data_IF_918432141652
#
_entry.id   IF_918432141652
#
_cell.length_a   1.000
_cell.length_b   1.000
_cell.length_c   1.000
_cell.angle_alpha   90.00
_cell.angle_beta   90.00
_cell.angle_gamma   90.00
#
_symmetry.space_group_name_H-M   'P 1'
#
loop_
_entity.id
_entity.type
_entity.pdbx_description
1 polymer ?
#
# COMPACT_ATOMS: atom_id res chain seq x y z
N UNK A 1 10.86 0.09 -17.81
CA UNK A 1 9.49 0.49 -18.51
C UNK A 1 9.52 1.94 -18.99
N UNK A 2 8.84 2.06 -19.95
CA UNK A 2 8.45 3.97 -20.44
C UNK A 2 8.26 5.02 -19.71
N UNK A 3 8.78 6.49 -19.50
CA UNK A 3 7.88 7.03 -18.35
C UNK A 3 6.36 7.49 -18.81
N UNK A 4 6.15 7.61 -20.00
CA UNK A 4 4.72 7.85 -20.48
C UNK A 4 3.55 6.34 -20.37
N UNK A 5 4.24 5.43 -20.16
CA UNK A 5 3.75 3.94 -19.45
C UNK A 5 3.36 3.63 -18.23
N UNK A 6 4.46 4.27 -18.01
CA UNK A 6 4.29 4.50 -16.06
C UNK A 6 3.24 5.29 -15.54
N UNK A 7 3.77 6.73 -16.21
CA UNK A 7 2.48 7.62 -15.99
C UNK A 7 1.33 6.99 -16.06
N UNK A 8 0.74 6.47 -17.32
CA UNK A 8 -0.63 6.15 -17.54
C UNK A 8 -0.94 5.00 -16.95
N UNK A 9 -0.06 4.59 -16.38
CA UNK A 9 -0.64 3.41 -15.32
C UNK A 9 -1.02 3.74 -13.96
N UNK A 10 -0.29 4.98 -13.19
CA UNK A 10 -0.36 5.66 -12.34
C UNK A 10 -2.12 6.07 -12.24
N UNK A 11 -2.17 6.75 -13.07
CA UNK A 11 -3.05 7.98 -13.42
C UNK A 11 -4.67 6.92 -13.47
N UNK A 12 -4.15 5.23 -14.02
CA UNK A 12 -5.46 4.07 -13.91
C UNK A 12 -5.56 3.37 -13.10
N UNK A 13 -4.47 2.92 -11.92
CA UNK A 13 -4.17 2.25 -10.88
C UNK A 13 -5.45 2.46 -9.99
N UNK A 14 -6.16 1.56 -9.25
CA UNK A 14 -6.68 1.29 -8.43
C UNK A 14 -6.28 0.82 -7.15
N UNK A 15 -5.28 0.15 -7.05
CA UNK A 15 -4.22 -0.77 -6.22
C UNK A 15 -3.29 -1.83 -6.88
N UNK A 16 -2.66 -2.07 -5.46
CA UNK A 16 -2.03 -3.69 -5.99
C UNK A 16 -2.09 -4.87 -5.22
N UNK A 17 -2.45 -5.91 -5.58
CA UNK A 17 -2.90 -6.59 -5.00
C UNK A 17 -2.07 -7.42 -3.98
N UNK A 18 -1.80 -7.71 -3.15
CA UNK A 18 -0.74 -8.46 -2.44
C UNK A 18 -1.74 -9.91 -1.44
N UNK A 19 -0.82 -11.04 -1.38
CA UNK A 19 -1.36 -12.14 -0.82
C UNK A 19 -0.33 -13.22 -0.71
N UNK A 20 -0.62 -13.65 0.39
CA UNK A 20 0.20 -14.62 1.25
C UNK A 20 -0.39 -15.94 1.54
N UNK A 21 -1.75 -15.70 1.61
CA UNK A 21 -2.75 -17.18 1.61
C UNK A 21 -3.18 -18.56 1.00
N UNK A 22 -3.81 -19.07 1.05
CA UNK A 22 -4.24 -20.03 0.19
C UNK A 22 -4.13 -20.10 -0.94
N UNK A 23 -3.74 -20.42 -2.54
CA UNK A 23 -4.21 -20.55 -3.44
C UNK A 23 -6.01 -20.71 -3.23
N UNK A 24 -6.88 -21.42 -2.76
CA UNK A 24 -8.13 -21.41 -3.05
C UNK A 24 -8.93 -20.10 -1.95
N UNK A 25 -8.18 -19.53 -1.52
CA UNK A 25 -8.68 -18.22 -0.20
C UNK A 25 -8.67 -17.20 -1.61
N UNK A 26 -7.10 -17.06 -2.35
CA UNK A 26 -6.81 -15.95 -3.35
C UNK A 26 -7.78 -16.18 -4.42
N UNK A 27 -7.91 -17.46 -4.93
CA UNK A 27 -8.49 -17.64 -5.97
C UNK A 27 -10.46 -17.10 -5.60
N UNK A 28 -11.03 -17.09 -4.19
CA UNK A 28 -12.11 -16.69 -4.39
C UNK A 28 -12.14 -15.10 -4.31
N UNK A 29 -11.19 -14.67 -3.37
CA UNK A 29 -11.56 -13.03 -3.27
C UNK A 29 -11.14 -12.35 -4.74
N UNK A 30 -10.47 -12.89 -5.69
CA UNK A 30 -9.73 -12.65 -6.74
C UNK A 30 -11.19 -12.47 -7.89
N UNK A 31 -12.18 -13.56 -7.67
CA UNK A 31 -13.39 -13.78 -8.22
C UNK A 31 -14.52 -12.83 -7.77
N UNK A 32 -14.09 -12.36 -6.64
CA UNK A 32 -14.90 -11.32 -5.86
C UNK A 32 -14.84 -9.92 -6.59
N UNK A 33 -13.33 -9.70 -6.73
CA UNK A 33 -12.83 -8.87 -6.68
C UNK A 33 -13.09 -8.24 -8.59
N UNK A 34 -12.67 -9.29 -9.29
CA UNK A 34 -12.87 -9.13 -10.90
C UNK A 34 -14.48 -8.90 -11.10
N UNK A 35 -15.67 -9.23 -10.48
CA UNK A 35 -16.95 -8.48 -10.32
C UNK A 35 -17.03 -7.24 -9.52
N UNK A 36 -16.45 -6.24 -9.14
CA UNK A 36 -16.49 -5.29 -8.90
C UNK A 36 -15.41 -4.28 -9.27
N UNK A 37 -14.45 -4.54 -9.85
CA UNK A 37 -13.60 -4.08 -10.69
C UNK A 37 -13.14 -3.78 -11.76
N UNK A 38 -14.84 -3.87 -12.30
CA UNK A 38 -14.86 -3.97 -14.17
C UNK A 38 -14.27 -2.95 -15.12
N UNK A 39 -14.12 -1.76 -14.17
CA UNK A 39 -12.92 -0.50 -15.13
C UNK A 39 -12.41 -0.08 -14.72
N UNK A 40 -11.73 -0.79 -13.66
CA UNK A 40 -10.59 0.11 -12.73
C UNK A 40 -9.35 -0.85 -12.63
N UNK A 41 -7.90 -0.48 -13.22
CA UNK A 41 -6.79 -1.30 -13.36
C UNK A 41 -6.31 -1.84 -11.32
N UNK A 42 -6.31 -3.23 -11.31
CA UNK A 42 -5.58 -3.59 -10.56
C UNK A 42 -4.21 -4.02 -10.75
N UNK A 43 -3.19 -3.53 -10.07
CA UNK A 43 -1.70 -4.47 -10.46
C UNK A 43 -1.27 -5.45 -9.75
N UNK A 44 -0.82 -6.25 -10.15
CA UNK A 44 0.12 -7.04 -9.62
C UNK A 44 1.52 -7.70 -10.24
N UNK A 45 2.24 -8.15 -9.25
CA UNK A 45 3.83 -8.10 -9.49
C UNK A 45 3.81 -9.81 -10.48
N UNK A 46 4.74 -9.88 -11.52
CA UNK A 46 4.85 -11.40 -12.00
C UNK A 46 5.20 -12.32 -10.89
N UNK A 47 5.71 -12.01 -9.69
CA UNK A 47 6.01 -12.99 -8.66
C UNK A 47 4.66 -13.74 -8.21
N UNK A 48 3.71 -13.06 -8.12
CA UNK A 48 2.31 -13.03 -7.69
C UNK A 48 1.38 -13.79 -8.60
N UNK A 49 2.00 -13.99 -9.71
CA UNK A 49 0.94 -14.98 -10.50
C UNK A 49 1.61 -15.92 -10.92
N UNK A 50 3.05 -16.35 -10.28
CA UNK A 50 3.87 -17.67 -10.23
C UNK A 50 3.41 -18.65 -8.92
N UNK A 51 3.13 -17.59 -8.28
CA UNK A 51 2.01 -18.51 -6.60
C UNK A 51 0.71 -18.49 -6.91
N UNK A 52 0.03 -17.52 -7.48
CA UNK A 52 -1.73 -17.69 -7.81
C UNK A 52 -1.68 -17.41 -9.36
N UNK A 53 -1.68 -18.25 -10.34
CA UNK A 53 -1.71 -18.72 -11.78
C UNK A 53 -3.13 -17.76 -12.53
N UNK A 54 -3.89 -17.85 -11.76
CA UNK A 54 -5.19 -17.80 -11.32
C UNK A 54 -5.69 -16.58 -12.38
N UNK A 55 -4.99 -15.32 -11.37
CA UNK A 55 -4.96 -13.82 -12.08
C UNK A 55 -4.54 -13.85 -12.70
N UNK A 56 -4.14 -14.80 -13.90
CA UNK A 56 -3.60 -14.01 -15.36
C UNK A 56 -4.54 -14.51 -16.43
N UNK A 57 -5.58 -14.82 -15.73
CA UNK A 57 -6.81 -15.26 -16.71
C UNK A 57 -7.52 -14.14 -16.82
N UNK A 58 -7.04 -13.20 -15.79
CA UNK A 58 -8.27 -11.68 -15.75
C UNK A 58 -7.35 -10.59 -16.42
N UNK A 59 -6.19 -10.83 -16.73
CA UNK A 59 -4.77 -10.12 -17.22
C UNK A 59 -5.58 -9.02 -18.63
N UNK A 60 -5.23 -7.90 -18.63
CA UNK A 60 -6.13 -6.73 -19.16
C UNK A 60 -7.11 -6.07 -18.56
N UNK A 61 -8.12 -6.96 -17.76
CA UNK A 61 -9.34 -6.61 -17.26
C UNK A 61 -9.63 -7.34 -16.15
N UNK A 62 -9.31 -7.09 -14.81
CA UNK A 62 -8.75 -5.94 -13.99
C UNK A 62 -7.56 -5.47 -13.95
N UNK A 63 -6.56 -6.74 -14.48
CA UNK A 63 -5.57 -7.29 -13.76
C UNK A 63 -4.58 -6.19 -15.06
N UNK A 64 -3.49 -5.31 -14.47
CA UNK A 64 -2.27 -5.51 -15.27
C UNK A 64 -1.09 -5.83 -14.45
N UNK A 65 -0.24 -6.39 -14.91
CA UNK A 65 1.60 -6.22 -14.72
C UNK A 65 2.17 -5.33 -14.16
N UNK A 66 2.77 -5.09 -12.51
CA UNK A 66 3.53 -3.94 -12.67
C UNK A 66 5.02 -4.28 -12.75
N UNK A 67 5.48 -3.03 -12.80
CA UNK A 67 7.02 -3.25 -12.96
C UNK A 67 7.55 -2.03 -12.61
N UNK A 68 9.11 -2.03 -12.23
CA UNK A 68 9.73 -1.15 -11.54
C UNK A 68 9.72 0.09 -12.29
N UNK A 69 9.86 1.08 -12.64
CA UNK A 69 9.72 2.54 -13.37
C UNK A 69 11.24 2.75 -13.45
N UNK A 70 12.38 2.48 -12.12
CA UNK A 70 13.85 2.61 -12.65
C UNK A 70 14.59 1.76 -11.99
N UNK A 71 15.63 1.06 -12.29
CA UNK A 71 16.52 -0.04 -11.30
C UNK A 71 16.91 0.44 -9.68
N UNK A 72 16.58 1.58 -9.29
CA UNK A 72 17.32 2.05 -7.49
C UNK A 72 15.81 1.49 -7.24
N UNK A 73 14.97 1.96 -7.53
CA UNK A 73 13.51 1.48 -7.32
C UNK A 73 13.52 0.12 -6.76
N UNK A 74 14.15 -0.92 -7.78
CA UNK A 74 13.80 -2.33 -7.85
C UNK A 74 14.31 -2.93 -6.50
N UNK A 75 16.00 -2.08 -6.82
CA UNK A 75 17.07 -2.70 -5.63
C UNK A 75 16.36 -2.23 -3.95
N UNK A 76 16.45 -0.68 -4.00
CA UNK A 76 15.36 -0.30 -2.30
C UNK A 76 14.55 -1.44 -2.54
N UNK A 77 13.89 -1.53 -2.95
CA UNK A 77 12.13 -2.72 -2.49
C UNK A 77 12.88 -3.94 -2.40
N UNK A 78 13.63 -4.56 -2.91
CA UNK A 78 14.67 -5.64 -2.65
C UNK A 78 15.32 -5.75 -1.12
N UNK A 79 16.28 -4.66 -1.36
CA UNK A 79 16.79 -4.25 0.55
C UNK A 79 15.51 -4.25 1.33
N UNK A 80 14.26 -3.67 1.05
CA UNK A 80 13.33 -3.42 2.29
C UNK A 80 12.55 -4.87 2.12
N UNK A 81 12.23 -5.59 1.17
CA UNK A 81 11.74 -7.04 1.54
C UNK A 81 12.89 -8.12 2.21
N UNK A 82 14.08 -7.79 1.92
CA UNK A 82 14.71 -8.71 2.45
C UNK A 82 14.63 -8.65 4.29
N UNK A 83 14.98 -7.21 4.42
CA UNK A 83 14.86 -6.71 6.13
C UNK A 83 13.69 -6.61 6.49
N UNK A 84 12.38 -6.69 6.25
CA UNK A 84 11.02 -6.24 6.46
C UNK A 84 10.34 -7.05 6.14
N UNK A 85 10.46 -8.15 5.28
CA UNK A 85 9.29 -8.73 5.00
C UNK A 85 8.63 -8.63 3.69
N UNK A 86 7.77 -9.62 3.18
CA UNK A 86 7.47 -9.51 1.80
C UNK A 86 6.79 -8.42 1.38
N UNK A 87 5.45 -8.17 2.69
CA UNK A 87 4.60 -7.48 3.30
C UNK A 87 5.44 -5.49 2.71
N UNK A 88 6.40 -5.31 3.38
CA UNK A 88 7.17 -4.21 2.74
C UNK A 88 7.20 -4.25 1.14
N UNK A 89 7.61 -5.03 0.72
CA UNK A 89 7.63 -4.63 -0.57
C UNK A 89 6.62 -4.10 -1.67
N UNK A 90 5.43 -4.90 -0.72
CA UNK A 90 4.14 -4.61 -1.57
C UNK A 90 3.08 -3.01 -0.91
N UNK A 91 3.97 -2.98 -0.07
CA UNK A 91 3.54 -0.99 0.86
C UNK A 91 4.38 -0.56 -0.53
N UNK A 92 5.67 -0.41 -0.43
CA UNK A 92 6.60 0.27 -1.03
C UNK A 92 5.91 0.63 -2.85
N UNK A 93 5.99 -0.90 -3.15
CA UNK A 93 5.02 -0.59 -4.73
C UNK A 93 3.95 0.36 -4.87
N UNK A 94 2.55 -0.43 -3.24
CA UNK A 94 1.46 0.76 -3.64
C UNK A 94 1.74 1.97 -3.73
N UNK A 95 2.94 2.93 -2.66
CA UNK A 95 3.52 3.96 -2.79
C UNK A 95 4.12 4.31 -4.09
N UNK A 96 4.82 3.71 -4.74
CA UNK A 96 5.83 4.24 -6.06
C UNK A 96 4.33 4.31 -7.20
N UNK A 97 3.37 3.35 -7.23
CA UNK A 97 2.19 3.98 -7.90
C UNK A 97 1.08 4.14 -7.55
N UNK A 98 1.45 5.01 -6.30
CA UNK A 98 0.47 6.12 -5.95
C UNK A 98 -1.39 5.30 -5.59
N UNK A 99 -1.60 4.16 -5.21
CA UNK A 99 -2.46 3.63 -5.10
C UNK A 99 -2.66 2.96 -3.86
N UNK A 100 -3.82 2.70 -3.78
CA UNK A 100 -3.84 1.73 -2.27
C UNK A 100 -3.36 0.33 -2.35
N UNK A 101 -2.95 -0.23 -1.41
CA UNK A 101 -2.60 -1.70 -1.40
C UNK A 101 -3.73 -2.50 -1.24
N UNK A 102 -4.07 -3.67 -1.69
CA UNK A 102 -4.84 -4.21 -1.78
C UNK A 102 -4.84 -5.86 -0.93
N UNK A 103 -4.93 -6.33 -0.08
CA UNK A 103 -4.92 -7.17 1.22
C UNK A 103 -5.71 -8.31 1.09
N UNK A 104 -5.52 -9.43 0.49
CA UNK A 104 -5.92 -10.55 0.37
C UNK A 104 -6.26 -11.61 1.02
N UNK A 105 -7.04 -12.16 1.91
CA UNK A 105 -6.79 -13.08 3.18
C UNK A 105 -5.83 -12.47 4.39
N UNK A 106 -6.63 -13.20 5.28
CA UNK A 106 -6.34 -13.37 7.05
C UNK A 106 -5.12 -13.42 7.30
N UNK A 107 -4.25 -14.50 6.71
CA UNK A 107 -3.05 -14.44 6.28
C UNK A 107 -1.97 -13.27 6.19
N UNK A 108 -2.55 -12.95 5.18
CA UNK A 108 -1.60 -11.51 4.65
C UNK A 108 -1.78 -10.78 5.14
N UNK A 109 -3.25 -10.04 6.03
CA UNK A 109 -3.23 -9.65 7.07
C UNK A 109 -2.48 -9.54 8.28
N UNK A 110 -1.87 -10.22 9.01
CA UNK A 110 -1.37 -10.41 9.56
C UNK A 110 -0.13 -10.36 9.44
N UNK A 111 0.13 -10.01 8.29
CA UNK A 111 1.85 -10.11 8.08
C UNK A 111 1.97 -8.28 7.93
N UNK A 112 0.83 -7.70 7.25
CA UNK A 112 0.69 -6.38 6.82
C UNK A 112 0.66 -5.30 8.20
N UNK A 113 -0.02 -6.22 9.05
CA UNK A 113 -0.70 -5.52 10.66
C UNK A 113 0.75 -4.94 10.99
N UNK A 114 1.63 -5.38 10.96
CA UNK A 114 3.17 -4.79 11.70
C UNK A 114 3.40 -3.34 11.30
N UNK A 115 2.87 -2.88 10.01
CA UNK A 115 2.90 -1.85 9.34
C UNK A 115 2.10 -0.48 9.43
N UNK A 116 1.36 -1.08 10.39
CA UNK A 116 -0.27 -0.68 10.48
C UNK A 116 0.01 1.03 11.40
N UNK A 117 -0.50 1.95 11.12
CA UNK A 117 -0.60 3.52 12.22
C UNK A 117 -1.95 3.38 12.84
N UNK A 118 -2.90 3.13 11.88
CA UNK A 118 -4.36 3.02 12.47
C UNK A 118 -5.06 2.16 11.41
N UNK A 119 -6.51 1.57 11.77
CA UNK A 119 -7.25 0.93 10.89
C UNK A 119 -8.61 1.92 11.63
N UNK A 120 -9.51 1.41 10.26
CA UNK A 120 -11.11 1.21 10.28
C UNK A 120 -11.25 0.07 10.56
N UNK A 121 -11.92 -0.15 11.78
CA UNK A 121 -12.51 -1.59 12.10
C UNK A 121 -14.09 -1.23 11.53
N UNK A 122 -15.36 -2.25 11.13
CA UNK A 122 -16.46 -2.48 11.16
C UNK A 122 -16.75 -3.59 11.63
N UNK A 123 -18.07 -4.00 11.83
CA UNK A 123 -19.16 -5.19 11.96
C UNK A 123 -20.36 -4.97 11.46
N UNK A 124 -20.06 -4.08 9.97
CA UNK A 124 -21.36 -3.95 9.06
C UNK A 124 -20.65 -5.09 8.20
N UNK A 125 -21.83 -5.85 7.80
CA UNK A 125 -21.66 -6.74 6.18
C UNK A 125 -21.70 -5.30 4.86
N UNK A 126 -20.63 -5.51 4.35
CA UNK A 126 -20.84 -4.13 3.67
C UNK A 126 -21.02 -4.89 2.38
N UNK A 127 -22.17 -3.63 1.68
CA UNK A 127 -22.84 -4.14 0.56
C UNK A 127 -21.89 -3.46 -1.11
N UNK A 128 -21.88 -3.80 -1.87
CA UNK A 128 -21.41 -3.19 -3.02
C UNK A 128 -20.65 -1.79 -3.45
N UNK A 129 -22.16 -1.31 -2.76
CA UNK A 129 -21.93 0.25 -2.83
C UNK A 129 -21.23 0.38 -2.08
N UNK A 130 -21.37 0.18 -0.72
CA UNK A 130 -20.29 0.64 0.74
C UNK A 130 -19.00 0.35 0.28
N UNK A 131 -18.66 -1.13 -0.29
CA UNK A 131 -17.24 -1.19 -0.94
C UNK A 131 -16.72 -0.37 -1.86
N UNK A 132 -17.54 -0.18 -3.34
CA UNK A 132 -16.98 1.14 -4.23
C UNK A 132 -16.82 2.39 -3.71
N UNK A 133 -17.85 2.77 -2.56
CA UNK A 133 -17.13 3.69 -2.12
C UNK A 133 -16.16 4.25 -1.07
N UNK A 134 -16.14 3.49 -0.25
CA UNK A 134 -14.93 3.26 1.02
C UNK A 134 -13.47 2.64 0.24
N UNK A 135 -13.44 2.05 -0.93
CA UNK A 135 -12.15 2.00 -1.86
C UNK A 135 -12.18 3.03 -2.83
N UNK A 136 -12.82 4.18 -3.25
CA UNK A 136 -12.76 5.14 -3.15
C UNK A 136 -11.94 6.14 -2.38
N UNK A 137 -12.57 6.32 -1.24
CA UNK A 137 -11.95 7.12 -0.57
C UNK A 137 -10.26 6.17 -0.17
N UNK A 138 -10.14 5.56 0.13
CA UNK A 138 -8.79 5.08 0.06
C UNK A 138 -7.76 5.37 -0.97
N UNK A 139 -8.27 5.10 -2.38
CA UNK A 139 -7.76 5.97 -3.45
C UNK A 139 -7.50 6.91 -3.40
N UNK A 140 -8.43 8.14 -2.82
CA UNK A 140 -7.94 9.18 -2.62
C UNK A 140 -7.22 9.69 -1.42
N UNK A 141 -6.83 8.30 -0.02
CA UNK A 141 -6.17 8.80 0.61
C UNK A 141 -4.71 8.31 0.45
N UNK A 142 -4.29 7.78 -0.50
CA UNK A 142 -2.71 7.72 -1.14
C UNK A 142 -2.62 9.32 -2.26
N UNK A 143 -3.94 9.19 -2.79
CA UNK A 143 -3.48 10.81 -3.76
C UNK A 143 -3.42 11.86 -3.01
N UNK A 144 -4.10 12.20 -2.40
CA UNK A 144 -4.46 13.54 -1.24
C UNK A 144 -2.81 13.26 -0.60
N UNK A 145 -2.90 12.64 0.13
CA UNK A 145 -1.61 12.43 0.71
C UNK A 145 0.12 11.74 0.05
N UNK A 146 -0.02 12.06 -0.76
CA UNK A 146 1.55 11.00 -1.68
C UNK A 146 2.52 12.24 -1.61
N UNK A 147 2.16 13.97 -2.30
CA UNK A 147 2.87 15.04 -1.96
C UNK A 147 3.85 15.28 -0.64
N UNK A 148 2.44 15.18 -0.13
CA UNK A 148 2.91 15.63 1.28
C UNK A 148 3.57 14.70 1.97
N UNK A 149 3.87 13.26 2.03
CA UNK A 149 4.03 12.47 2.57
C UNK A 149 5.13 12.36 2.28
N UNK A 150 5.39 12.13 1.11
CA UNK A 150 7.09 12.06 0.18
C UNK A 150 7.97 13.34 0.37
N UNK A 151 7.57 14.27 0.44
CA UNK A 151 8.43 15.79 1.38
C UNK A 151 8.83 15.66 2.62
N UNK A 152 7.86 14.71 3.68
CA UNK A 152 7.83 14.70 4.94
C UNK A 152 8.91 13.84 5.23
N UNK A 153 8.86 12.59 4.18
CA UNK A 153 9.52 11.07 4.71
C UNK A 153 11.19 11.75 4.00
N UNK A 154 11.02 12.38 2.88
CA UNK A 154 12.81 13.35 2.82
C UNK A 154 13.12 13.82 3.60
N UNK A 155 12.45 14.92 4.67
CA UNK A 155 12.70 15.63 5.53
C UNK A 155 13.37 15.26 6.35
N UNK A 156 12.37 14.02 7.05
CA UNK A 156 13.03 12.72 8.46
C UNK A 156 13.89 12.22 8.15
N UNK A 157 14.26 11.52 7.06
CA UNK A 157 15.52 11.05 6.72
C UNK A 157 16.82 12.09 6.31
N UNK A 158 16.94 13.21 6.09
CA UNK A 158 17.72 14.28 5.79
C UNK A 158 18.07 14.55 7.53
N UNK A 159 17.33 14.69 8.52
CA UNK A 159 16.75 15.14 9.91
C UNK A 159 18.40 13.58 10.16
N UNK A 160 17.35 12.89 10.06
CA UNK A 160 18.22 11.33 10.45
C UNK A 160 19.17 11.16 10.74
N UNK A 161 19.94 11.49 9.60
CA UNK A 161 21.28 11.47 8.72
C UNK A 161 22.24 12.82 9.29
N UNK A 162 21.31 13.77 10.29
CA UNK A 162 22.16 14.80 10.65
C UNK A 162 22.33 14.44 12.06
N UNK A 163 21.42 13.66 12.90
CA UNK A 163 21.27 13.34 14.07
C UNK A 163 20.75 14.04 14.82
N UNK A 164 19.42 14.97 14.22
CA UNK A 164 18.54 15.85 14.11
C UNK A 164 17.25 15.14 14.97
N UNK A 165 16.38 15.75 15.77
CA UNK A 165 15.13 15.68 16.23
C UNK A 165 13.92 16.09 14.37
N UNK A 166 13.49 15.06 14.65
CA UNK A 166 12.25 14.42 13.42
C UNK A 166 11.33 14.18 14.14
N UNK A 167 10.96 13.56 15.51
CA UNK A 167 9.65 13.41 16.17
C UNK A 167 8.27 14.02 15.98
N UNK A 168 8.59 15.82 15.94
CA UNK A 168 7.13 16.21 15.45
C UNK A 168 6.73 15.91 13.95
N UNK A 169 7.62 15.41 13.22
CA UNK A 169 7.23 15.45 11.51
C UNK A 169 6.49 13.93 11.78
N UNK A 170 7.08 12.79 12.66
CA UNK A 170 6.35 11.27 12.89
C UNK A 170 4.91 11.56 13.48
N UNK A 171 4.99 12.46 14.82
CA UNK A 171 3.51 13.01 15.08
C UNK A 171 2.63 13.73 14.04
N UNK A 172 3.17 14.61 12.86
CA UNK A 172 2.65 15.01 12.04
C UNK A 172 1.76 14.28 11.12
N UNK A 173 2.56 12.82 11.12
CA UNK A 173 1.61 11.70 10.02
C UNK A 173 1.05 11.01 10.75
N UNK A 174 1.17 10.92 11.94
CA UNK A 174 -0.35 10.22 12.99
C UNK A 174 -1.11 10.54 12.90
N UNK A 175 -0.89 12.48 13.18
CA UNK A 175 -2.17 13.20 12.88
C UNK A 175 -3.03 13.38 11.80
N UNK A 176 -2.23 12.94 10.65
CA UNK A 176 -2.66 13.57 9.77
C UNK A 176 -3.71 12.01 9.03
N UNK A 177 -3.28 10.82 9.68
CA UNK A 177 -3.67 9.47 9.21
C UNK A 177 -4.80 9.66 10.09
N UNK A 178 -4.92 10.03 11.74
CA UNK A 178 -6.00 9.78 12.59
C UNK A 178 -7.68 11.19 11.61
N UNK A 179 -6.72 12.03 11.50
CA UNK A 179 -7.82 13.29 10.33
C UNK A 179 -8.41 12.77 9.20
N UNK A 180 -7.79 12.18 8.61
CA UNK A 180 -8.10 10.97 7.28
C UNK A 180 -9.40 10.06 7.50
N UNK A 181 -9.18 8.58 9.05
CA UNK A 181 -10.04 7.98 9.44
C UNK A 181 -11.07 8.51 9.82
N UNK A 182 -11.16 9.84 9.62
CA UNK A 182 -13.02 10.49 9.61
C UNK A 182 -13.91 10.35 8.94
N UNK A 183 -13.56 10.31 7.46
CA UNK A 183 -14.09 10.06 6.17
C UNK A 183 -14.61 8.68 6.16
N UNK A 184 -14.36 7.52 6.95
CA UNK A 184 -14.92 6.69 7.17
C UNK A 184 -16.43 6.27 8.27
N UNK A 185 -16.62 7.38 8.99
CA UNK A 185 -17.48 7.55 9.92
C UNK A 185 -18.69 6.69 9.91
N UNK A 186 -18.88 6.72 8.52
CA UNK A 186 -20.67 5.15 8.04
C UNK A 186 -20.11 4.29 8.31
N UNK A 187 -19.20 3.65 8.09
CA UNK A 187 -18.86 2.38 8.47
C UNK A 187 -18.15 1.90 9.60
N UNK A 188 -17.21 2.96 10.52
CA UNK A 188 -16.43 2.86 11.36
C UNK A 188 -17.10 2.35 12.89
N UNK A 189 -16.58 1.06 13.24
CA UNK A 189 -17.01 0.58 14.88
C UNK A 189 -15.64 0.26 15.63
N UNK A 190 -15.92 0.81 17.17
CA UNK A 190 -14.44 0.77 18.19
C UNK A 190 -14.41 -1.09 17.95
N UNK A 191 -15.07 -2.21 17.27
CA UNK A 191 -15.14 -3.36 17.07
C UNK A 191 -15.31 -4.25 15.63
N UNK A 192 -14.76 -5.46 15.70
CA UNK A 192 -15.31 -6.00 14.44
C UNK A 192 -14.13 -6.51 14.07
N UNK A 193 -13.71 -6.01 12.24
CA UNK A 193 -12.37 -6.45 11.48
C UNK A 193 -12.41 -5.09 10.67
N UNK A 194 -10.78 -5.29 10.57
CA UNK A 194 -10.59 -4.39 9.78
C UNK A 194 -10.61 -4.38 8.50
N UNK A 195 -11.03 -3.22 7.72
CA UNK A 195 -11.23 -3.13 6.09
C UNK A 195 -10.72 -1.83 5.88
N UNK A 196 -10.14 -1.07 6.46
CA UNK A 196 -8.93 0.11 5.89
C UNK A 196 -7.81 -0.06 6.55
N UNK A 197 -6.22 0.13 6.74
CA UNK A 197 -5.37 0.27 7.22
C UNK A 197 -4.76 1.50 6.52
N UNK A 198 -3.96 2.16 7.79
CA UNK A 198 -3.13 3.29 7.27
C UNK A 198 -1.71 2.56 7.72
N UNK A 199 -0.55 2.89 6.37
CA UNK A 199 0.16 2.15 6.65
C UNK A 199 1.30 3.03 6.15
N UNK A 200 2.28 2.80 7.25
CA UNK A 200 3.63 3.77 7.39
C UNK A 200 4.85 2.73 7.50
N UNK A 201 5.38 2.63 6.29
CA UNK A 201 6.99 1.92 6.06
C UNK A 201 7.51 2.88 6.40
N UNK A 202 7.71 4.40 6.52
CA UNK A 202 8.92 4.69 6.94
C UNK A 202 8.71 4.65 8.93
N UNK A 203 7.66 4.82 9.23
CA UNK A 203 7.80 4.23 10.77
C UNK A 203 9.03 2.97 11.24
N UNK A 204 8.57 2.31 10.74
CA UNK A 204 9.27 1.12 10.80
C UNK A 204 10.70 0.89 10.37
N UNK A 205 11.03 1.75 8.81
CA UNK A 205 12.14 2.00 8.68
C UNK A 205 13.18 2.52 9.92
N UNK A 206 12.76 3.64 10.59
CA UNK A 206 13.79 4.56 11.52
C UNK A 206 13.35 3.32 12.83
N UNK A 207 12.46 2.74 13.20
CA UNK A 207 12.33 1.73 14.50
C UNK A 207 13.68 1.00 14.04
N UNK A 208 13.65 0.69 13.07
CA UNK A 208 14.11 -0.62 13.11
C UNK A 208 15.84 -0.26 12.91
N UNK A 209 16.29 1.23 12.55
CA UNK A 209 17.68 1.49 12.40
C UNK A 209 17.69 1.53 10.70
N UNK A 210 16.94 0.59 10.04
CA UNK A 210 17.25 1.24 8.00
C UNK A 210 16.98 1.63 7.44
N UNK A 211 17.13 3.10 8.42
CA UNK A 211 17.36 3.97 7.36
C UNK A 211 18.80 4.41 7.22
N UNK A 212 19.61 4.13 7.70
CA UNK A 212 21.45 3.60 7.19
C UNK A 212 21.47 3.38 6.26
N UNK A 213 20.61 1.95 5.86
CA UNK A 213 20.86 0.92 4.54
C UNK A 213 20.41 1.91 3.19
N UNK A 214 19.44 2.78 3.55
CA UNK A 214 19.03 3.94 2.53
C UNK A 214 19.51 4.79 2.14
N UNK A 215 21.27 5.02 2.58
CA UNK A 215 21.97 6.12 2.45
C UNK A 215 22.30 6.47 1.00
N UNK A 216 22.40 5.22 0.22
CA UNK A 216 22.68 5.20 -1.11
C UNK A 216 21.79 5.50 -2.23
N UNK A 217 20.30 5.28 -1.51
CA UNK A 217 19.10 5.59 -2.29
C UNK A 217 18.24 7.19 -1.83
N UNK A 218 18.45 7.54 -1.21
CA UNK A 218 17.91 9.39 -1.02
C UNK A 218 17.43 9.62 -1.68
N UNK A 219 17.40 9.88 -2.83
CA UNK A 219 17.30 10.43 -4.21
C UNK A 219 15.59 9.78 -4.30
N UNK A 220 15.74 8.53 -4.14
CA UNK A 220 14.61 7.75 -4.74
C UNK A 220 13.48 7.16 -3.37
N UNK A 221 14.16 7.15 -2.25
CA UNK A 221 13.54 6.45 -1.12
C UNK A 221 12.14 7.07 -1.01
N UNK A 222 12.35 8.43 -0.90
CA UNK A 222 10.72 9.12 -0.55
C UNK A 222 9.64 8.42 -1.15
N UNK A 223 10.05 8.08 -2.23
CA UNK A 223 8.76 7.22 -3.23
C UNK A 223 8.63 6.23 -2.55
N UNK A 224 9.45 5.50 -2.00
CA UNK A 224 8.72 4.38 -1.50
C UNK A 224 8.24 4.03 -0.11
N UNK A 225 8.22 5.34 0.80
CA UNK A 225 8.14 6.11 2.02
C UNK A 225 6.73 6.45 2.34
N UNK A 226 6.45 6.78 1.09
CA UNK A 226 4.63 7.67 1.19
C UNK A 226 3.76 6.51 2.20
N UNK A 227 2.59 7.23 2.94
CA UNK A 227 2.14 6.45 3.75
C UNK A 227 0.79 6.20 2.46
N UNK A 228 0.66 4.79 2.72
CA UNK A 228 -0.34 4.11 1.67
C UNK A 228 -1.83 3.34 2.75
N UNK A 229 -2.59 3.78 2.38
CA UNK A 229 -4.05 2.85 2.67
C UNK A 229 -4.21 1.72 1.82
N UNK A 230 -3.91 0.68 2.67
CA UNK A 230 -4.57 -0.84 2.81
C UNK A 230 -5.77 -0.95 2.58
N UNK A 231 -6.63 -1.81 1.62
CA UNK A 231 -7.64 -2.49 1.76
C UNK A 231 -8.13 -4.02 1.91
N UNK A 232 -8.76 -4.26 3.04
CA UNK A 232 -8.29 -5.85 3.59
C UNK A 232 -9.81 -6.09 2.66
N UNK A 233 -9.20 -7.56 2.24
CA UNK A 233 -10.17 -8.24 1.83
C UNK A 233 -9.53 -9.80 2.39
N UNK A 234 -10.30 -9.79 3.94
CA UNK A 234 -10.00 -11.20 4.80
C UNK A 234 -11.49 -12.18 4.54
#
# INVERSE_FOLDING_TARGET
MSFHLYAATVKNLRGVVYSEDSPNVFEEKIKWLVRRFRYRNLGYLPELAKKYPIIEKYLGKPFIRLYYPIPELKELVELLEEKLGTASKYIALSSIYVSPLVVIGEKTLSTVQEFSVDCVMTEKDMSDRDWKLHMRIADYTVLDFYKWSTEVSSKILQLYFRGEDYSTLIAERISKIRADKRRYWRISSDKGKPIIMYLDLLSRVIETDLARDLKSYLSVAPAVLAIVSAIIIA
#
